data_IF_950738880212
#
_entry.id   IF_950738880212
#
_cell.length_a   1.000
_cell.length_b   1.000
_cell.length_c   1.000
_cell.angle_alpha   90.00
_cell.angle_beta   90.00
_cell.angle_gamma   90.00
#
_symmetry.space_group_name_H-M   'P 1'
#
loop_
_entity.id
_entity.type
_entity.pdbx_description
1 polymer ?
#
# COMPACT_ATOMS: atom_id res chain seq x y z
N UNK A 1 -21.82 0.51 2.41
CA UNK A 1 -20.44 -0.81 3.05
C UNK A 1 -19.83 -0.23 4.06
N UNK A 2 -20.27 -0.64 4.93
CA UNK A 2 -20.40 -0.94 6.47
C UNK A 2 -18.30 -1.29 7.02
N UNK A 3 -17.49 -0.56 7.17
CA UNK A 3 -16.31 -1.00 7.24
C UNK A 3 -16.20 -1.56 8.85
N UNK A 4 -15.59 -2.48 9.06
CA UNK A 4 -15.48 -3.21 10.18
C UNK A 4 -14.08 -2.06 11.00
N UNK A 5 -15.04 -1.27 12.02
CA UNK A 5 -14.09 -0.49 12.73
C UNK A 5 -13.87 -1.01 14.17
N UNK A 6 -12.80 -0.88 14.55
CA UNK A 6 -11.94 -1.46 15.44
C UNK A 6 -10.90 -0.26 16.17
N UNK A 7 -11.34 -0.38 17.78
CA UNK A 7 -10.50 0.55 18.63
C UNK A 7 -9.47 0.30 19.07
N UNK A 8 -8.52 1.13 19.07
CA UNK A 8 -7.25 0.60 19.81
C UNK A 8 -6.90 1.89 20.80
N UNK A 9 -7.35 1.79 22.17
CA UNK A 9 -6.94 2.97 22.68
C UNK A 9 -5.80 3.02 23.90
N UNK A 10 -5.02 1.77 23.90
CA UNK A 10 -4.55 1.18 24.59
C UNK A 10 -3.26 0.51 24.00
N UNK A 11 -2.10 0.38 24.58
CA UNK A 11 -0.46 -0.44 24.01
C UNK A 11 -1.23 -1.58 23.42
N UNK A 12 -0.66 -2.03 22.53
CA UNK A 12 -0.79 -3.11 21.68
C UNK A 12 -0.25 -4.45 22.42
N UNK A 13 -1.15 -5.17 22.45
CA UNK A 13 -0.32 -6.99 23.03
C UNK A 13 -0.77 -7.68 21.87
N UNK A 14 -0.61 -8.86 22.77
CA UNK A 14 -0.66 -10.28 21.33
C UNK A 14 -2.33 -10.53 21.49
N UNK A 15 -3.02 -10.37 22.88
CA UNK A 15 -4.55 -10.38 23.08
C UNK A 15 -5.55 -9.75 21.77
N UNK A 16 -5.00 -7.89 22.39
CA UNK A 16 -5.67 -6.89 21.33
C UNK A 16 -5.13 -7.16 19.92
N UNK A 17 -4.22 -7.46 19.46
CA UNK A 17 -3.66 -7.81 17.78
C UNK A 17 -4.82 -8.60 17.62
N UNK A 18 -4.86 -10.22 18.09
CA UNK A 18 -5.92 -11.48 17.56
C UNK A 18 -7.01 -10.65 17.26
N UNK A 19 -7.84 -9.92 18.13
CA UNK A 19 -9.03 -9.20 17.98
C UNK A 19 -9.64 -8.15 16.82
N UNK A 20 -8.39 -7.70 15.94
CA UNK A 20 -8.02 -6.85 14.96
C UNK A 20 -8.10 -7.40 13.50
N UNK A 21 -8.36 -8.64 14.09
CA UNK A 21 -8.51 -9.57 12.08
C UNK A 21 -9.31 -9.06 11.90
N UNK A 22 -9.59 -8.71 10.81
CA UNK A 22 -10.81 -8.45 9.68
C UNK A 22 -11.36 -7.11 9.70
N UNK A 23 -10.65 -5.99 11.04
CA UNK A 23 -10.95 -4.60 11.07
C UNK A 23 -10.35 -3.96 9.69
N UNK A 24 -11.20 -3.07 8.79
CA UNK A 24 -11.24 -2.30 7.96
C UNK A 24 -10.43 -0.56 8.83
N UNK A 25 -11.21 -0.52 9.79
CA UNK A 25 -10.26 0.59 10.03
C UNK A 25 -10.31 0.25 11.82
N UNK A 26 -9.12 1.40 11.89
CA UNK A 26 -9.04 1.38 13.49
C UNK A 26 -8.86 2.87 13.41
N UNK A 27 -10.33 2.86 14.67
CA UNK A 27 -10.34 4.05 15.50
C UNK A 27 -9.00 3.97 16.74
N UNK A 28 -8.10 4.73 16.18
CA UNK A 28 -6.68 4.97 17.55
C UNK A 28 -5.56 5.18 16.44
N UNK A 29 -4.60 4.43 17.47
CA UNK A 29 -2.88 4.66 17.16
C UNK A 29 -2.94 3.18 16.68
N UNK A 30 -1.60 3.07 16.01
CA UNK A 30 -0.98 1.70 16.09
C UNK A 30 0.44 2.30 16.21
N UNK A 31 0.99 1.93 17.23
CA UNK A 31 2.47 1.84 18.03
C UNK A 31 2.44 0.24 18.56
N UNK A 32 4.01 0.20 17.69
CA UNK A 32 4.66 -1.18 17.41
C UNK A 32 6.44 -1.32 18.29
N UNK A 33 6.30 -1.45 19.47
CA UNK A 33 7.51 -1.30 20.30
C UNK A 33 8.29 -2.37 20.03
N UNK A 34 9.51 -2.81 20.42
CA UNK A 34 10.56 -3.90 21.07
C UNK A 34 10.15 -4.26 22.48
N UNK A 35 9.92 -3.85 22.97
CA UNK A 35 9.43 -3.46 24.45
C UNK A 35 8.24 -4.33 24.48
N UNK A 36 7.29 -4.28 23.59
CA UNK A 36 6.12 -5.36 23.63
C UNK A 36 6.76 -6.64 22.82
N UNK A 37 7.30 -6.34 21.69
CA UNK A 37 7.65 -7.65 20.86
C UNK A 37 8.22 -8.50 21.87
N UNK A 38 9.18 -8.55 22.70
CA UNK A 38 10.18 -8.98 23.68
C UNK A 38 9.77 -9.24 25.02
N UNK A 39 8.08 -9.31 24.76
CA UNK A 39 7.66 -9.68 26.23
C UNK A 39 7.26 -10.80 26.10
N UNK A 40 7.35 -11.10 27.52
CA UNK A 40 6.87 -13.02 28.18
C UNK A 40 5.74 -12.96 28.29
N UNK A 41 4.70 -11.84 28.18
CA UNK A 41 4.05 -11.58 29.00
C UNK A 41 2.97 -10.88 28.02
N UNK A 42 1.80 -11.25 27.50
CA UNK A 42 1.05 -10.75 26.62
C UNK A 42 1.53 -9.86 25.24
N UNK A 43 3.63 -10.11 24.93
CA UNK A 43 4.00 -10.00 24.02
C UNK A 43 2.95 -10.20 22.30
N UNK A 44 3.56 -9.83 21.61
CA UNK A 44 2.98 -10.53 20.16
C UNK A 44 4.45 -10.48 19.10
N UNK A 45 4.77 -11.53 18.51
CA UNK A 45 5.46 -11.71 17.58
C UNK A 45 5.19 -10.81 16.18
N UNK A 46 6.17 -11.08 15.41
CA UNK A 46 5.51 -10.70 13.41
C UNK A 46 4.43 -11.31 12.90
N UNK A 47 4.37 -12.44 13.59
CA UNK A 47 3.19 -13.04 12.99
C UNK A 47 2.00 -12.61 13.44
N UNK A 48 1.67 -12.38 14.34
CA UNK A 48 0.71 -11.60 15.30
C UNK A 48 0.01 -10.63 14.10
N UNK A 49 0.99 -9.56 13.93
CA UNK A 49 0.54 -8.59 12.91
C UNK A 49 0.07 -8.71 11.73
N UNK A 50 0.04 -9.82 11.39
CA UNK A 50 -1.27 -10.22 10.38
C UNK A 50 -2.24 -9.87 10.38
N UNK A 51 -2.52 -9.58 11.55
CA UNK A 51 -4.20 -8.94 12.27
C UNK A 51 -4.54 -8.01 11.45
N UNK A 52 -3.56 -7.16 11.55
CA UNK A 52 -3.82 -5.92 10.48
C UNK A 52 -3.84 -5.84 8.94
N UNK A 53 -3.35 -6.74 8.73
CA UNK A 53 -3.86 -6.77 6.98
C UNK A 53 -4.93 -6.37 6.20
N UNK A 54 -5.84 -6.50 7.16
CA UNK A 54 -7.59 -5.84 6.91
C UNK A 54 -7.12 -4.52 6.39
N UNK A 55 -6.64 -3.88 7.00
CA UNK A 55 -7.00 -2.17 7.87
C UNK A 55 -6.50 -1.62 6.62
N UNK A 56 -7.53 -0.59 6.82
CA UNK A 56 -7.05 0.72 5.66
C UNK A 56 -7.46 2.01 5.85
N UNK A 57 -7.70 2.10 6.66
CA UNK A 57 -7.79 3.45 7.43
C UNK A 57 -7.23 2.96 8.95
N UNK A 58 -6.64 4.05 9.34
CA UNK A 58 -5.96 4.33 10.77
C UNK A 58 -5.63 5.69 11.67
N UNK A 59 -7.15 6.01 12.34
CA UNK A 59 -7.67 7.29 12.83
C UNK A 59 -6.84 8.56 13.49
N UNK A 60 -5.98 7.87 13.79
CA UNK A 60 -4.42 8.93 14.72
C UNK A 60 -3.30 8.16 14.16
N UNK A 61 -2.19 7.57 14.68
CA UNK A 61 -1.08 7.42 14.01
C UNK A 61 -0.55 6.07 13.41
N UNK A 62 0.49 5.59 12.89
CA UNK A 62 1.13 4.76 13.27
C UNK A 62 2.95 4.84 13.58
N UNK A 63 3.27 4.19 14.87
CA UNK A 63 4.65 4.38 14.65
C UNK A 63 5.11 2.71 14.91
N UNK A 64 6.36 2.94 14.45
CA UNK A 64 6.99 1.28 14.68
C UNK A 64 8.47 1.28 14.59
N UNK A 65 8.79 1.16 16.67
CA UNK A 65 10.45 1.16 16.69
C UNK A 65 10.88 0.00 17.22
N UNK A 66 11.18 -1.14 16.42
CA UNK A 66 11.43 -2.69 16.84
C UNK A 66 12.78 -2.94 17.29
N UNK A 67 13.95 -2.23 16.89
CA UNK A 67 15.32 -2.48 16.83
C UNK A 67 15.68 -3.92 16.18
N UNK A 68 16.01 -5.12 16.72
CA UNK A 68 16.78 -6.74 16.34
C UNK A 68 15.22 -7.14 16.10
N UNK A 69 14.55 -7.03 16.49
CA UNK A 69 13.29 -7.51 16.40
C UNK A 69 12.09 -7.41 14.66
N UNK A 70 12.66 -6.12 13.99
CA UNK A 70 11.87 -5.59 13.42
C UNK A 70 11.97 -6.73 12.41
N UNK A 71 10.39 -6.89 11.52
CA UNK A 71 10.42 -7.37 10.73
C UNK A 71 10.93 -6.88 9.35
N UNK A 72 11.06 -7.98 8.13
CA UNK A 72 12.22 -7.17 7.21
C UNK A 72 11.13 -6.14 6.25
N UNK A 73 9.83 -6.13 6.39
CA UNK A 73 9.04 -5.16 5.25
C UNK A 73 7.42 -5.12 6.87
N UNK A 74 6.66 -4.00 6.08
CA UNK A 74 5.35 -3.65 7.26
C UNK A 74 4.40 -4.35 6.28
N UNK A 75 4.06 -5.32 5.13
CA UNK A 75 3.25 -5.75 4.53
C UNK A 75 2.35 -6.02 4.98
N UNK A 76 2.24 -6.33 6.58
CA UNK A 76 0.70 -6.66 7.68
C UNK A 76 -0.21 -5.07 7.32
N UNK A 77 0.63 -3.62 6.83
CA UNK A 77 -0.17 -3.05 6.56
C UNK A 77 -0.26 -2.92 5.02
N UNK A 78 -0.15 -3.60 4.17
CA UNK A 78 0.06 -3.33 2.59
C UNK A 78 -1.18 -3.00 1.85
N UNK A 79 -2.48 -3.09 2.74
CA UNK A 79 -3.84 -2.67 2.29
C UNK A 79 -3.94 -0.85 3.15
N UNK A 80 -2.85 -0.72 3.93
CA UNK A 80 -3.17 0.86 4.52
C UNK A 80 -3.53 1.77 3.50
N UNK A 81 -4.37 2.39 3.14
CA UNK A 81 -4.95 3.45 2.47
C UNK A 81 -4.45 5.22 3.29
N UNK A 82 -5.19 4.95 4.42
CA UNK A 82 -5.51 6.17 4.87
C UNK A 82 -4.75 6.27 6.48
N UNK A 83 -4.22 7.37 6.95
CA UNK A 83 -3.75 8.07 7.86
C UNK A 83 -4.29 9.21 8.51
N UNK A 84 -5.55 9.40 9.09
CA UNK A 84 -6.04 10.93 9.41
C UNK A 84 -5.85 11.86 10.40
N UNK A 85 -4.40 11.43 11.26
CA UNK A 85 -3.78 11.71 12.21
C UNK A 85 -4.24 12.89 13.14
N UNK A 86 -6.06 12.26 13.32
CA UNK A 86 -6.28 13.21 14.46
C UNK A 86 -4.89 13.07 15.94
N UNK A 87 -4.46 12.30 16.05
CA UNK A 87 -3.36 12.59 17.41
C UNK A 87 -2.31 12.37 16.78
N UNK A 88 -1.30 12.93 16.88
CA UNK A 88 0.37 12.69 16.62
C UNK A 88 1.56 12.11 17.40
N UNK A 89 2.47 11.02 16.87
CA UNK A 89 3.87 10.62 17.69
C UNK A 89 4.56 12.63 17.72
N UNK A 90 4.86 12.33 18.98
CA UNK A 90 5.50 13.22 19.60
C UNK A 90 4.74 15.16 19.44
N UNK A 91 3.26 15.25 19.07
CA UNK A 91 2.87 16.26 18.93
C UNK A 91 2.85 16.95 16.80
N UNK A 92 3.72 15.59 16.43
CA UNK A 92 4.51 15.96 15.15
C UNK A 92 4.01 14.65 14.15
N UNK A 93 4.35 13.41 14.19
CA UNK A 93 4.41 12.62 12.79
C UNK A 93 3.36 11.66 13.23
N UNK A 94 2.34 11.96 12.29
CA UNK A 94 1.24 10.58 11.87
C UNK A 94 1.77 9.06 11.50
N UNK A 95 3.12 9.48 10.76
CA UNK A 95 3.85 7.82 10.49
C UNK A 95 5.46 8.20 11.00
N UNK A 96 5.70 7.41 11.87
CA UNK A 96 7.23 7.34 12.18
C UNK A 96 7.68 6.21 12.61
N UNK A 97 8.98 5.41 11.62
CA UNK A 97 9.40 4.32 11.86
C UNK A 97 10.59 4.89 11.70
N UNK A 98 11.53 4.62 12.88
CA UNK A 98 12.58 4.44 13.55
C UNK A 98 13.75 3.57 14.30
N UNK A 99 14.52 3.10 13.78
CA UNK A 99 15.71 2.19 14.61
C UNK A 99 15.03 0.77 14.65
N UNK A 100 14.58 0.03 13.04
CA UNK A 100 13.91 -1.12 12.73
C UNK A 100 15.40 -1.66 11.63
N UNK A 101 16.26 -2.76 12.49
CA UNK A 101 17.52 -2.76 11.68
C UNK A 101 17.59 -4.12 11.02
N UNK A 102 16.46 -4.79 10.73
CA UNK A 102 16.15 -5.97 9.78
C UNK A 102 14.58 -4.97 8.56
N UNK A 103 14.80 -3.93 8.82
CA UNK A 103 13.74 -3.29 7.86
C UNK A 103 14.52 -3.26 6.57
N UNK A 104 14.06 -3.97 5.30
CA UNK A 104 14.93 -3.83 4.10
C UNK A 104 13.73 -2.99 3.01
N UNK A 105 12.35 -3.01 3.58
CA UNK A 105 11.58 -1.98 2.41
C UNK A 105 10.21 -2.06 3.36
N UNK A 106 9.52 -0.51 3.08
CA UNK A 106 8.25 -0.56 3.40
C UNK A 106 7.18 -1.62 3.47
N UNK A 107 6.44 -1.71 2.11
CA UNK A 107 5.99 -2.41 1.43
C UNK A 107 4.38 -1.93 1.61
N UNK A 108 4.30 -0.57 2.11
CA UNK A 108 2.77 -0.25 2.39
C UNK A 108 2.43 0.45 0.96
N UNK A 109 1.60 -0.27 -0.17
CA UNK A 109 1.78 -0.23 -1.70
C UNK A 109 0.21 0.24 -2.05
N UNK A 110 -0.49 0.72 -0.87
CA UNK A 110 -1.77 1.41 -1.40
C UNK A 110 -1.68 2.46 0.06
N UNK A 111 -0.76 3.27 0.25
CA UNK A 111 -0.74 3.65 0.98
C UNK A 111 -0.70 5.38 0.37
N UNK A 112 -2.23 6.08 0.16
CA UNK A 112 -2.80 7.16 -0.61
C UNK A 112 -2.51 8.03 -0.26
N UNK A 113 -2.93 8.49 1.47
CA UNK A 113 -2.67 10.09 2.09
C UNK A 113 -2.81 9.73 3.20
N UNK A 114 -2.42 10.90 3.97
CA UNK A 114 -1.76 11.10 5.16
C UNK A 114 -2.29 12.76 5.27
N UNK A 115 -3.42 12.67 6.63
CA UNK A 115 -4.60 13.92 6.21
C UNK A 115 -3.75 14.93 7.05
N UNK A 116 -3.02 14.47 8.09
CA UNK A 116 -2.67 15.38 8.96
C UNK A 116 -1.41 15.09 10.10
N UNK A 117 -0.45 15.45 10.11
CA UNK A 117 0.67 15.48 10.47
C UNK A 117 2.16 14.76 9.41
N UNK A 118 3.01 15.05 10.29
CA UNK A 118 4.77 15.04 9.33
C UNK A 118 4.61 13.19 9.26
N UNK A 119 6.09 12.94 8.11
CA UNK A 119 6.18 11.44 8.00
C UNK A 119 7.94 12.06 8.69
N UNK A 120 8.66 11.12 9.43
CA UNK A 120 9.72 10.68 9.51
C UNK A 120 10.16 9.03 9.83
N UNK A 121 11.35 8.95 8.97
CA UNK A 121 11.60 7.64 8.62
C UNK A 121 13.62 7.43 8.30
N UNK A 122 13.56 7.49 9.84
CA UNK A 122 15.06 7.41 10.09
C UNK A 122 15.78 6.22 11.00
N UNK A 123 17.26 5.99 10.45
CA UNK A 123 17.60 4.98 11.59
C UNK A 123 17.18 3.30 11.38
N UNK A 124 16.69 3.43 10.09
CA UNK A 124 16.77 1.93 9.51
C UNK A 124 18.01 1.34 8.58
N UNK A 125 18.77 1.04 9.19
CA UNK A 125 19.93 1.13 8.21
C UNK A 125 20.23 -0.38 7.23
N UNK A 126 19.19 -1.23 6.88
CA UNK A 126 18.78 -1.84 5.47
C UNK A 126 17.68 -1.24 4.88
N UNK A 127 17.24 -0.37 5.38
CA UNK A 127 16.01 0.35 4.37
C UNK A 127 16.48 0.57 3.23
N UNK A 128 15.49 0.33 2.48
CA UNK A 128 15.92 1.20 1.06
C UNK A 128 14.41 1.59 0.36
N UNK A 129 14.00 1.88 -0.66
CA UNK A 129 12.80 2.39 -1.80
C UNK A 129 12.43 3.77 -1.09
N UNK A 130 12.21 4.16 0.54
CA UNK A 130 11.32 5.40 1.07
C UNK A 130 11.65 6.55 0.34
N UNK A 131 13.09 7.02 -0.05
CA UNK A 131 13.40 7.90 -0.29
C UNK A 131 12.92 8.33 -1.82
N UNK A 132 12.81 6.95 -2.66
CA UNK A 132 11.65 6.97 -4.22
C UNK A 132 10.45 7.54 -3.96
N UNK A 133 9.40 7.49 -3.04
CA UNK A 133 8.37 7.65 -2.55
C UNK A 133 8.00 9.44 -3.01
N UNK A 134 7.44 9.83 -3.63
CA UNK A 134 7.18 11.41 -3.45
C UNK A 134 5.66 11.59 -2.36
N UNK A 135 6.85 11.96 -1.29
CA UNK A 135 5.86 12.20 0.31
C UNK A 135 5.07 13.24 -0.09
N UNK A 136 5.52 14.54 -0.68
CA UNK A 136 4.47 15.63 -0.84
C UNK A 136 3.04 15.38 -1.89
N UNK A 137 3.49 14.20 -2.37
CA UNK A 137 2.33 14.15 -2.87
C UNK A 137 0.74 13.43 -1.97
N UNK A 138 1.74 12.70 -1.18
CA UNK A 138 0.57 11.64 0.41
C UNK A 138 0.06 12.41 1.62
N UNK A 139 1.30 13.32 1.85
CA UNK A 139 0.80 13.89 3.34
C UNK A 139 0.51 15.43 2.53
N UNK A 140 -0.10 16.12 4.01
CA UNK A 140 -0.49 17.71 3.62
C UNK A 140 0.09 18.50 3.08
N UNK A 141 0.21 19.83 2.78
CA UNK A 141 1.21 20.90 2.19
C UNK A 141 1.61 21.16 3.31
N UNK A 142 1.19 21.39 4.53
CA UNK A 142 1.85 22.25 5.60
C UNK A 142 2.76 20.88 6.27
N UNK A 143 2.96 19.80 6.17
CA UNK A 143 3.48 18.74 6.57
C UNK A 143 4.75 18.45 5.59
N UNK A 144 6.04 18.07 6.35
CA UNK A 144 7.40 17.32 6.02
C UNK A 144 7.11 16.00 6.20
N UNK A 145 8.49 15.89 5.28
CA UNK A 145 8.72 14.21 5.12
C UNK A 145 10.22 14.11 5.18
N UNK A 146 10.54 13.74 6.39
CA UNK A 146 11.99 13.84 6.96
C UNK A 146 12.86 12.16 6.68
N UNK A 147 13.56 11.97 5.71
CA UNK A 147 13.66 10.42 5.20
C UNK A 147 15.11 10.16 5.43
N UNK A 148 16.11 9.97 6.64
CA UNK A 148 17.49 9.91 6.43
C UNK A 148 18.10 9.28 7.34
N UNK A 149 19.02 8.79 7.01
CA UNK A 149 20.21 7.87 8.10
C UNK A 149 19.71 6.18 7.70
N UNK A 150 19.04 5.95 6.70
CA UNK A 150 18.45 4.69 6.28
C UNK A 150 19.64 4.50 5.06
N UNK A 151 19.59 3.43 4.51
CA UNK A 151 20.62 2.45 3.76
C UNK A 151 20.64 3.45 2.40
N UNK A 152 19.66 4.45 1.91
CA UNK A 152 19.54 5.01 0.72
C UNK A 152 20.76 4.99 -0.34
N UNK A 153 21.64 5.89 0.25
CA UNK A 153 23.56 5.89 -0.89
C UNK A 153 23.65 4.65 -1.25
N UNK A 154 24.00 3.56 -0.89
CA UNK A 154 23.73 2.27 -0.89
C UNK A 154 23.32 1.18 -1.57
N UNK A 155 22.05 1.29 -1.46
CA UNK A 155 20.71 0.71 -2.14
C UNK A 155 21.02 0.27 -3.65
N UNK A 156 21.26 1.16 -4.39
CA UNK A 156 21.79 1.38 -6.05
C UNK A 156 23.12 0.12 -6.59
N UNK A 157 24.20 -0.17 -5.29
CA UNK A 157 25.40 -0.56 -5.24
C UNK A 157 24.88 -1.95 -5.06
N UNK A 158 23.52 -2.65 -4.63
CA UNK A 158 23.17 -3.24 -3.66
C UNK A 158 22.08 -4.11 -4.80
N UNK A 159 21.92 -3.16 -5.79
CA UNK A 159 20.61 -3.72 -6.99
C UNK A 159 19.59 -3.49 -6.17
N UNK A 160 19.00 -2.90 -5.33
CA UNK A 160 17.52 -2.34 -4.21
C UNK A 160 17.10 -1.12 -4.58
N UNK A 161 16.85 -1.18 -6.11
CA UNK A 161 16.35 -0.45 -7.28
C UNK A 161 14.68 -0.77 -7.57
N UNK A 162 13.66 0.57 -7.45
CA UNK A 162 12.42 -0.05 -8.22
C UNK A 162 12.16 -0.38 -9.50
N UNK A 163 11.39 -1.47 -9.89
CA UNK A 163 11.49 -2.22 -10.84
C UNK A 163 11.13 -1.21 -12.01
N UNK A 164 11.71 -1.70 -13.52
CA UNK A 164 11.64 -0.83 -14.39
C UNK A 164 10.20 -0.73 -15.29
N UNK A 165 9.27 -1.34 -14.47
CA UNK A 165 8.05 -1.10 -14.88
C UNK A 165 7.05 -0.15 -13.84
N UNK A 166 7.87 0.32 -12.68
CA UNK A 166 7.51 1.36 -11.89
C UNK A 166 7.60 2.83 -12.62
N UNK A 167 6.62 3.77 -12.12
CA UNK A 167 6.93 5.12 -12.47
C UNK A 167 8.04 5.73 -12.06
N UNK A 168 8.98 6.25 -12.87
CA UNK A 168 10.15 6.73 -12.03
C UNK A 168 9.85 8.11 -11.16
N UNK A 169 8.84 8.89 -11.78
CA UNK A 169 8.17 9.97 -11.10
C UNK A 169 7.73 9.73 -9.64
N UNK A 170 7.12 8.78 -9.27
CA UNK A 170 5.95 8.25 -8.62
C UNK A 170 7.20 7.18 -7.34
N UNK A 171 7.93 6.52 -7.96
CA UNK A 171 9.07 5.84 -7.03
C UNK A 171 7.80 4.09 -6.59
N UNK A 172 8.48 3.62 -5.39
CA UNK A 172 7.78 2.05 -5.09
C UNK A 172 8.33 2.40 -3.34
N UNK A 173 7.26 1.12 -3.47
CA UNK A 173 7.43 0.80 -1.44
C UNK A 173 8.05 -0.45 -1.18
N UNK A 174 8.65 -0.80 -2.16
CA UNK A 174 9.55 -1.94 -2.16
C UNK A 174 10.09 -2.63 -3.42
N UNK A 175 11.12 -4.08 -3.80
CA UNK A 175 11.40 -4.78 -4.82
C UNK A 175 9.81 -4.90 -5.44
N UNK A 176 10.19 -5.05 -6.34
CA UNK A 176 9.35 -5.51 -7.69
C UNK A 176 8.25 -5.42 -8.25
N UNK A 177 7.26 -5.48 -9.34
CA UNK A 177 6.61 -4.87 -10.38
C UNK A 177 5.11 -4.67 -9.19
N UNK A 178 4.84 -5.73 -7.89
CA UNK A 178 3.77 -5.10 -6.81
C UNK A 178 3.77 -4.30 -6.05
N UNK A 179 5.16 -3.18 -6.40
CA UNK A 179 5.49 -2.47 -5.12
C UNK A 179 5.27 -1.18 -6.02
N UNK A 180 5.49 -0.65 -6.76
CA UNK A 180 5.18 0.63 -7.62
C UNK A 180 4.37 1.30 -7.28
N UNK A 181 4.41 2.41 -6.72
CA UNK A 181 3.32 3.69 -6.49
C UNK A 181 2.73 3.60 -7.81
N UNK A 182 2.96 3.71 -8.90
CA UNK A 182 2.41 4.12 -9.78
C UNK A 182 2.68 2.71 -11.34
N UNK A 183 2.57 2.09 -12.29
CA UNK A 183 2.66 1.78 -13.00
C UNK A 183 3.00 2.62 -14.06
N UNK A 184 3.88 2.65 -14.70
CA UNK A 184 4.84 3.05 -16.05
C UNK A 184 3.90 2.97 -17.27
N UNK A 185 3.49 1.23 -17.20
CA UNK A 185 3.32 0.96 -18.77
C UNK A 185 1.43 0.49 -18.66
N UNK A 186 1.39 -0.74 -17.65
CA UNK A 186 -0.18 -1.30 -17.41
C UNK A 186 0.06 -2.16 -16.15
N UNK A 187 -1.12 -1.94 -15.74
CA UNK A 187 -1.55 -2.71 -13.96
C UNK A 187 -2.18 -4.38 -14.79
N UNK A 188 -1.39 -5.22 -14.49
CA UNK A 188 -2.34 -6.92 -14.58
C UNK A 188 -2.66 -6.96 -13.05
N UNK A 189 -3.66 -7.20 -12.75
CA UNK A 189 -4.11 -7.29 -11.45
C UNK A 189 -3.58 -6.47 -10.40
N UNK A 190 -2.50 -6.82 -9.49
CA UNK A 190 -1.65 -6.06 -8.59
C UNK A 190 -0.21 -6.03 -9.56
N UNK A 191 0.30 -6.26 -10.41
CA UNK A 191 1.75 -6.45 -10.71
C UNK A 191 1.75 -5.17 -11.84
N UNK A 192 2.53 -4.66 -11.96
CA UNK A 192 2.94 -3.31 -13.47
C UNK A 192 3.63 -4.42 -14.28
N UNK A 193 3.07 -4.67 -15.71
CA UNK A 193 3.41 -4.94 -17.07
C UNK A 193 4.19 -4.12 -17.58
N UNK A 194 4.68 -4.59 -18.74
CA UNK A 194 5.79 -3.63 -19.40
C UNK A 194 4.57 -3.78 -20.96
N UNK A 195 4.04 -5.03 -21.25
CA UNK A 195 2.79 -5.12 -22.36
C UNK A 195 1.46 -6.41 -21.78
N UNK A 196 0.29 -5.66 -21.66
CA UNK A 196 -0.80 -6.60 -21.89
C UNK A 196 -0.52 -8.01 -22.31
N UNK A 197 -0.50 -9.08 -22.04
CA UNK A 197 -1.08 -10.40 -22.43
C UNK A 197 -1.78 -10.03 -23.61
N UNK A 198 -1.63 -10.55 -25.23
CA UNK A 198 -2.96 -10.73 -25.47
C UNK A 198 -3.53 -11.62 -25.89
N UNK A 199 -2.90 -13.09 -25.11
CA UNK A 199 -3.34 -14.25 -25.53
C UNK A 199 -3.34 -14.73 -24.16
N UNK A 200 -4.36 -15.27 -23.73
CA UNK A 200 -4.01 -16.14 -22.31
C UNK A 200 -4.88 -15.18 -21.02
N UNK A 201 -5.86 -14.88 -21.09
CA UNK A 201 -6.52 -14.91 -19.52
C UNK A 201 -7.34 -15.82 -19.61
N UNK A 202 -6.73 -16.76 -18.82
CA UNK A 202 -6.93 -18.14 -18.38
C UNK A 202 -6.52 -17.78 -17.17
N UNK A 203 -7.79 -17.51 -16.11
CA UNK A 203 -7.58 -18.29 -14.48
C UNK A 203 -6.94 -19.08 -14.68
N UNK A 204 -6.84 -19.54 -13.05
CA UNK A 204 -6.08 -20.90 -12.44
C UNK A 204 -7.69 -21.47 -12.59
N UNK A 205 -7.87 -22.38 -13.31
CA UNK A 205 -8.77 -23.40 -13.68
C UNK A 205 -10.19 -22.68 -14.31
N UNK A 206 -9.88 -23.03 -16.29
CA UNK A 206 -11.08 -24.12 -16.59
C UNK A 206 -10.84 -24.13 -18.12
N UNK A 207 -11.35 -25.27 -18.21
CA UNK A 207 -11.09 -25.92 -19.77
C UNK A 207 -12.21 -24.87 -20.42
N UNK A 208 -11.32 -25.16 -22.22
CA UNK A 208 -12.25 -24.84 -23.16
C UNK A 208 -13.89 -24.61 -23.32
N UNK A 209 -14.35 -23.62 -22.80
CA UNK A 209 -15.83 -23.29 -23.00
C UNK A 209 -15.86 -21.49 -23.18
N UNK A 210 -17.22 -21.52 -23.94
CA UNK A 210 -17.42 -20.24 -23.97
C UNK A 210 -18.10 -19.40 -22.71
N UNK A 211 -16.89 -18.88 -22.06
CA UNK A 211 -17.14 -17.79 -20.84
C UNK A 211 -16.53 -16.95 -20.41
N UNK A 212 -16.52 -15.60 -20.80
CA UNK A 212 -16.05 -14.22 -21.14
C UNK A 212 -14.61 -14.31 -20.25
N UNK A 213 -13.86 -12.93 -21.08
CA UNK A 213 -12.75 -12.57 -20.69
C UNK A 213 -13.20 -11.83 -19.83
N UNK A 214 -13.70 -12.21 -17.98
CA UNK A 214 -13.83 -11.31 -17.18
C UNK A 214 -12.53 -11.47 -16.12
N UNK A 215 -11.78 -11.67 -16.18
CA UNK A 215 -10.89 -12.00 -15.25
C UNK A 215 -9.18 -11.57 -15.36
N UNK A 216 -8.82 -11.06 -16.60
CA UNK A 216 -7.77 -10.15 -16.87
C UNK A 216 -8.44 -8.56 -16.69
N UNK A 217 -8.15 -7.70 -15.73
CA UNK A 217 -8.28 -6.45 -15.93
C UNK A 217 -6.87 -6.09 -16.06
N UNK A 218 -6.44 -5.83 -17.11
CA UNK A 218 -5.09 -5.07 -17.69
C UNK A 218 -5.70 -3.84 -17.84
N UNK A 219 -5.39 -2.59 -17.04
CA UNK A 219 -5.55 -1.16 -16.86
C UNK A 219 -4.27 -0.43 -17.16
N UNK A 220 -4.41 0.27 -18.25
CA UNK A 220 -3.30 1.54 -18.74
C UNK A 220 -3.46 2.49 -17.62
N UNK A 221 -2.77 3.74 -17.52
CA UNK A 221 -2.10 5.11 -16.55
C UNK A 221 -3.24 6.13 -16.99
N UNK A 222 -4.05 6.12 -18.19
CA UNK A 222 -5.46 6.41 -18.12
C UNK A 222 -6.19 5.43 -18.35
N UNK A 223 -7.25 5.47 -17.36
CA UNK A 223 -8.24 4.69 -17.31
C UNK A 223 -9.82 4.81 -18.27
N UNK A 224 -9.15 5.11 -19.64
CA UNK A 224 -10.27 5.50 -20.83
C UNK A 224 -10.10 4.05 -22.29
N UNK A 225 -10.62 4.46 -22.39
CA UNK A 225 -10.74 3.55 -24.53
C UNK A 225 -10.18 4.32 -25.17
N UNK A 226 -9.11 3.66 -25.73
CA UNK A 226 -8.10 4.22 -27.57
C UNK A 226 -6.69 4.34 -27.04
N UNK A 227 -5.90 4.86 -27.35
CA UNK A 227 -4.77 5.51 -27.35
C UNK A 227 -3.78 6.18 -25.74
N UNK A 228 -3.43 5.00 -25.21
CA UNK A 228 -2.94 4.78 -23.65
C UNK A 228 -3.93 4.29 -22.72
N UNK A 229 -4.99 3.76 -23.11
CA UNK A 229 -5.60 3.20 -22.20
C UNK A 229 -6.37 1.31 -23.26
N UNK A 230 -7.82 1.39 -22.86
CA UNK A 230 -8.08 -0.30 -23.37
C UNK A 230 -8.54 -0.31 -24.71
N UNK A 231 -8.10 -1.27 -25.79
CA UNK A 231 -9.02 -1.27 -26.77
C UNK A 231 -10.33 -1.82 -27.33
N UNK A 232 -11.34 -2.47 -25.97
CA UNK A 232 -12.49 -2.68 -25.71
C UNK A 232 -13.15 -3.13 -24.33
N UNK A 233 -14.11 -2.51 -23.83
CA UNK A 233 -14.50 -3.06 -22.67
C UNK A 233 -15.70 -3.73 -22.53
N UNK A 234 -16.33 -4.75 -22.21
CA UNK A 234 -17.22 -5.41 -22.00
C UNK A 234 -18.72 -4.73 -21.38
N UNK A 235 -18.40 -3.90 -20.41
CA UNK A 235 -19.41 -2.97 -19.94
C UNK A 235 -18.82 -1.92 -19.60
N UNK A 236 -19.59 -0.96 -19.87
CA UNK A 236 -19.36 0.91 -19.15
C UNK A 236 -20.14 1.79 -18.57
N UNK A 237 -20.24 1.95 -17.34
CA UNK A 237 -21.01 2.85 -16.63
C UNK A 237 -20.46 4.25 -15.98
N UNK A 238 -21.10 5.15 -16.74
CA UNK A 238 -20.74 6.51 -16.77
C UNK A 238 -21.45 7.56 -15.96
N UNK A 239 -21.01 8.59 -15.00
CA UNK A 239 -21.40 9.39 -13.81
C UNK A 239 -21.39 10.70 -14.26
N UNK A 240 -22.14 11.99 -13.56
CA UNK A 240 -22.25 13.00 -14.49
C UNK A 240 -20.97 13.89 -14.39
N UNK A 241 -19.52 13.24 -13.92
CA UNK A 241 -18.57 14.14 -14.33
C UNK A 241 -17.91 13.77 -15.27
N UNK A 242 -18.33 12.05 -15.57
CA UNK A 242 -17.79 11.51 -16.63
C UNK A 242 -19.19 11.11 -17.78
N UNK A 243 -19.97 11.53 -18.00
CA UNK A 243 -20.86 11.50 -19.17
C UNK A 243 -20.92 10.86 -20.53
N UNK A 244 -20.70 9.52 -20.60
CA UNK A 244 -20.84 9.48 -22.08
C UNK A 244 -22.40 8.77 -22.15
N UNK A 245 -23.20 9.39 -23.01
CA UNK A 245 -24.32 9.24 -22.84
C UNK A 245 -24.39 8.21 -23.44
N UNK A 246 -25.57 7.23 -23.52
CA UNK A 246 -25.90 6.18 -24.32
C UNK A 246 -27.16 6.56 -25.34
N UNK A 247 -26.67 6.62 -26.40
CA UNK A 247 -28.00 7.08 -27.68
C UNK A 247 -28.06 5.50 -28.54
N UNK A 248 -29.06 4.65 -28.59
CA UNK A 248 -29.83 3.83 -29.19
C UNK A 248 -28.78 2.35 -29.23
N UNK A 249 -29.12 1.53 -28.20
CA UNK A 249 -29.53 0.01 -29.24
C UNK A 249 -29.99 0.12 -30.58
N UNK A 250 -29.47 -1.03 -31.32
CA UNK A 250 -29.37 -1.35 -32.34
C UNK A 250 -29.36 -2.74 -32.32
N UNK A 251 -30.18 -3.58 -31.97
CA UNK A 251 -30.66 -4.97 -32.45
C UNK A 251 -29.31 -5.53 -33.59
N UNK A 252 -29.58 -6.89 -32.94
CA UNK A 252 -29.31 -8.12 -34.23
C UNK A 252 -28.84 -7.46 -35.22
N UNK A 253 -27.49 -8.02 -36.00
CA UNK A 253 -27.74 -9.24 -37.45
C UNK A 253 -27.17 -10.71 -36.88
#
# INVERSE_FOLDING_TARGET
>A
MFFTVCQVTKALTGSILRNLTGCEEIDGFIDIQDSKMKSSVNGYTRDDLNALKSVRMISEYVQIATQTVSPRNLSFLENLEFIEGRSLVTSRFALAINKNDNLEQLGLRNLKKIKAGSVIITENHGLCYAQTIKWNKIIAPTAQAVINKNMDSKCEQRNRVCDPTCDPAQGCWGRGPTMCAKCRYWKLRDACVKDCPKEGCTGPGDHLGAGGCTECLCTGPGDHLGAGGCTECLYAQLSEEHEVKLAHMKSRI
#
